data_IF_352111006081
#
_entry.id   IF_352111006081
#
_cell.length_a   1.000
_cell.length_b   1.000
_cell.length_c   1.000
_cell.angle_alpha   90.00
_cell.angle_beta   90.00
_cell.angle_gamma   90.00
#
_symmetry.space_group_name_H-M   'P 1'
#
loop_
_entity.id
_entity.type
_entity.pdbx_description
1 polymer ?
#
# COMPACT_ATOMS: atom_id res chain seq x y z
N UNK A 1 -22.16 -4.30 -21.94
CA UNK A 1 -21.18 -3.64 -21.78
C UNK A 1 -19.81 -4.30 -21.64
N UNK A 2 -18.90 -5.02 -22.83
CA UNK A 2 -18.31 -6.40 -22.54
C UNK A 2 -16.61 -5.45 -22.12
N UNK A 3 -16.49 -4.73 -22.73
CA UNK A 3 -14.86 -3.67 -22.30
C UNK A 3 -15.52 -2.37 -21.68
N UNK A 4 -14.61 -1.58 -20.73
CA UNK A 4 -14.56 -0.47 -20.09
C UNK A 4 -13.02 0.11 -21.15
N UNK A 5 -14.00 1.08 -21.29
CA UNK A 5 -12.67 1.95 -22.12
C UNK A 5 -12.66 3.55 -21.34
N UNK A 6 -11.37 4.60 -21.55
CA UNK A 6 -11.59 5.54 -20.64
C UNK A 6 -10.51 5.49 -19.49
N UNK A 7 -10.55 6.93 -18.88
CA UNK A 7 -9.09 7.62 -18.13
C UNK A 7 -9.72 6.25 -16.77
N UNK A 8 -9.07 5.74 -16.16
CA UNK A 8 -8.80 4.99 -14.36
C UNK A 8 -8.21 5.37 -13.73
N UNK A 9 -8.53 5.59 -12.59
CA UNK A 9 -8.16 5.80 -11.12
C UNK A 9 -8.87 5.18 -10.09
N UNK A 10 -8.21 4.64 -9.10
CA UNK A 10 -8.48 3.88 -7.86
C UNK A 10 -7.51 4.73 -6.56
N UNK A 11 -8.22 4.67 -5.26
CA UNK A 11 -7.77 4.86 -4.18
C UNK A 11 -8.11 3.58 -3.35
N UNK A 12 -6.55 3.06 -2.81
CA UNK A 12 -6.68 2.26 -1.33
C UNK A 12 -6.02 2.63 -0.26
N UNK A 13 -6.62 1.97 0.57
CA UNK A 13 -6.35 2.32 1.79
C UNK A 13 -5.39 1.25 2.20
N UNK A 14 -4.19 1.16 2.76
CA UNK A 14 -3.31 0.17 3.02
C UNK A 14 -3.69 0.27 4.73
N UNK A 15 -3.17 -1.09 4.82
CA UNK A 15 -3.83 -2.02 6.76
C UNK A 15 -2.57 -1.28 7.62
N UNK A 16 -1.34 -0.77 7.25
CA UNK A 16 -0.52 -0.38 8.05
C UNK A 16 0.85 0.67 7.27
N UNK A 17 1.53 1.23 7.80
CA UNK A 17 2.94 1.72 8.05
C UNK A 17 3.74 1.42 6.43
N UNK A 18 3.75 2.15 5.44
CA UNK A 18 4.57 1.17 4.30
C UNK A 18 5.79 2.09 4.10
N UNK A 19 7.12 1.80 3.96
CA UNK A 19 8.32 2.33 3.30
C UNK A 19 8.66 2.86 1.64
N UNK A 20 7.99 3.89 1.84
CA UNK A 20 7.33 4.61 0.82
C UNK A 20 8.82 4.70 0.26
N UNK A 21 9.60 5.05 0.52
CA UNK A 21 11.12 5.42 -0.33
C UNK A 21 11.54 4.18 -1.06
N UNK A 22 11.03 2.46 -0.51
CA UNK A 22 11.27 1.38 -1.24
C UNK A 22 10.17 0.66 -1.59
N UNK A 23 8.92 1.17 -2.03
CA UNK A 23 8.28 1.31 -2.44
C UNK A 23 8.30 0.89 -4.39
N UNK A 24 8.09 -0.34 -4.81
CA UNK A 24 8.23 -0.55 -6.43
C UNK A 24 6.90 -1.04 -7.15
N UNK A 25 7.10 -0.54 -8.41
CA UNK A 25 5.48 -0.75 -9.24
C UNK A 25 6.37 -1.83 -10.57
N UNK A 26 5.86 -2.41 -11.07
CA UNK A 26 5.67 -3.90 -12.17
C UNK A 26 4.42 -3.69 -12.93
N UNK A 27 4.68 -3.61 -14.37
CA UNK A 27 3.40 -3.96 -15.16
C UNK A 27 3.68 -5.14 -16.32
N UNK A 28 3.05 -6.19 -16.10
CA UNK A 28 3.52 -7.34 -17.40
C UNK A 28 1.95 -8.04 -17.39
N UNK A 29 2.12 -8.14 -18.73
CA UNK A 29 1.35 -9.00 -18.76
C UNK A 29 -0.48 -8.35 -18.57
N UNK A 30 -0.89 -6.86 -18.92
CA UNK A 30 -2.33 -6.20 -18.67
C UNK A 30 -2.26 -5.68 -16.63
N UNK A 31 -1.72 -6.48 -15.85
CA UNK A 31 -1.31 -6.46 -14.49
C UNK A 31 -0.53 -5.01 -14.20
N UNK A 32 -1.14 -4.64 -13.31
CA UNK A 32 -0.13 -3.51 -12.17
C UNK A 32 0.18 -4.07 -11.23
N UNK A 33 1.30 -4.84 -10.85
CA UNK A 33 1.87 -5.06 -9.58
C UNK A 33 2.33 -4.06 -8.59
N UNK A 34 2.06 -3.47 -7.41
CA UNK A 34 2.35 -2.37 -6.60
C UNK A 34 3.14 -3.58 -5.34
N UNK A 35 4.51 -3.33 -4.91
CA UNK A 35 4.85 -4.00 -3.90
C UNK A 35 5.25 -3.10 -3.12
N UNK A 36 4.58 -2.99 -1.53
CA UNK A 36 4.52 -1.87 -1.06
C UNK A 36 5.14 -2.95 0.81
N UNK A 37 6.40 -2.39 0.84
CA UNK A 37 7.25 -3.48 2.05
C UNK A 37 6.93 -2.33 3.31
N UNK A 38 6.01 -3.37 4.61
CA UNK A 38 6.03 -2.90 5.39
C UNK A 38 6.94 -2.04 6.49
N UNK A 39 6.82 -0.78 6.70
CA UNK A 39 7.80 0.19 7.45
C UNK A 39 7.99 -0.81 8.86
N UNK A 40 9.41 -1.08 9.01
CA UNK A 40 10.08 -2.13 10.43
C UNK A 40 10.20 -0.73 11.33
N UNK A 41 9.22 -0.64 12.21
CA UNK A 41 8.94 -0.50 13.17
C UNK A 41 10.01 -1.21 14.58
N UNK A 42 10.40 0.07 15.12
CA UNK A 42 11.63 -0.43 16.35
C UNK A 42 10.39 -1.17 17.47
N UNK A 43 10.93 -2.10 18.52
CA UNK A 43 10.29 -2.43 19.75
C UNK A 43 8.66 -1.37 20.32
N UNK A 44 7.54 -1.89 20.04
CA UNK A 44 6.31 -0.91 20.29
C UNK A 44 6.93 0.23 21.73
N UNK A 45 6.06 1.33 21.91
CA UNK A 45 6.01 1.99 22.59
C UNK A 45 5.01 1.69 23.82
N UNK A 46 5.26 1.33 25.08
CA UNK A 46 4.40 1.58 26.31
C UNK A 46 3.48 2.58 26.37
N UNK A 47 2.29 2.22 26.76
CA UNK A 47 1.59 3.28 26.58
C UNK A 47 0.59 3.10 28.05
N UNK A 48 0.86 4.18 28.71
CA UNK A 48 0.71 3.89 30.39
C UNK A 48 -1.28 4.35 30.22
N UNK A 49 -2.44 3.84 30.66
CA UNK A 49 -2.85 4.71 31.03
C UNK A 49 -3.98 4.48 32.43
N UNK A 50 -4.46 5.87 32.23
CA UNK A 50 -5.10 6.37 33.36
C UNK A 50 -6.60 6.17 33.16
N UNK A 51 -7.13 6.04 34.42
CA UNK A 51 -8.22 5.56 34.70
C UNK A 51 -9.28 6.84 35.28
#
# INVERSE_FOLDING_TARGET
MEVVYGDGERIVKIPCEVDAENTTAQFENGLLIIKLPKRIEGSGRKIEVEE
#
